data_IF_648792104585
#
_entry.id   IF_648792104585
#
_cell.length_a   1.000
_cell.length_b   1.000
_cell.length_c   1.000
_cell.angle_alpha   90.00
_cell.angle_beta   90.00
_cell.angle_gamma   90.00
#
_symmetry.space_group_name_H-M   'P 1'
#
loop_
_entity.id
_entity.type
_entity.pdbx_description
1 polymer ?
#
# COMPACT_ATOMS: atom_id res chain seq x y z
N UNK A 1 -55.65 -3.10 44.97
CA UNK A 1 -54.41 -4.34 44.46
C UNK A 1 -54.50 -5.46 43.68
N UNK A 2 -53.44 -5.14 42.60
CA UNK A 2 -53.59 -5.11 41.73
C UNK A 2 -52.66 -6.41 41.24
N UNK A 3 -52.40 -8.03 40.74
CA UNK A 3 -51.33 -9.03 40.93
C UNK A 3 -52.23 -9.74 39.83
N UNK A 4 -51.72 -9.85 38.34
CA UNK A 4 -50.82 -10.37 37.97
C UNK A 4 -51.30 -11.94 37.37
N UNK A 5 -51.33 -11.95 36.07
CA UNK A 5 -51.18 -13.00 35.26
C UNK A 5 -50.38 -13.15 34.82
N UNK A 6 -49.34 -13.76 35.25
CA UNK A 6 -48.13 -15.03 34.11
C UNK A 6 -48.66 -16.99 33.90
N UNK A 7 -49.24 -16.44 32.86
CA UNK A 7 -49.02 -18.27 32.26
C UNK A 7 -47.61 -18.17 31.19
N UNK A 8 -47.07 -19.35 32.04
CA UNK A 8 -46.03 -19.89 31.30
C UNK A 8 -46.41 -21.42 30.80
N UNK A 9 -45.90 -21.58 29.49
CA UNK A 9 -45.63 -22.96 29.13
C UNK A 9 -44.26 -23.56 28.91
N UNK A 10 -44.08 -24.49 29.85
CA UNK A 10 -43.17 -25.87 29.38
C UNK A 10 -41.89 -25.68 28.07
N UNK A 11 -40.75 -26.52 29.02
CA UNK A 11 -39.94 -26.42 28.28
C UNK A 11 -39.28 -27.39 26.91
N UNK A 12 -39.16 -26.57 25.83
CA UNK A 12 -38.77 -27.40 24.61
C UNK A 12 -37.80 -28.83 24.74
N UNK A 13 -38.70 -29.99 24.31
CA UNK A 13 -37.51 -31.11 24.52
C UNK A 13 -35.76 -30.90 24.17
N UNK A 14 -35.14 -31.45 24.60
CA UNK A 14 -33.65 -31.75 23.87
C UNK A 14 -33.95 -33.71 23.59
N UNK A 15 -33.09 -33.31 22.10
CA UNK A 15 -33.16 -34.65 21.30
C UNK A 15 -31.61 -35.19 21.42
N UNK A 16 -31.22 -36.19 22.57
CA UNK A 16 -30.29 -36.74 22.69
C UNK A 16 -30.05 -37.91 21.42
N UNK A 17 -29.25 -37.79 21.03
CA UNK A 17 -28.18 -38.64 19.95
C UNK A 17 -27.08 -39.86 20.78
N UNK A 18 -27.19 -41.53 20.40
CA UNK A 18 -26.51 -42.80 20.78
C UNK A 18 -24.79 -42.33 21.10
N UNK A 19 -24.62 -41.68 21.54
CA UNK A 19 -23.11 -41.60 22.47
C UNK A 19 -22.99 -40.53 23.56
N UNK A 20 -24.13 -40.08 24.11
CA UNK A 20 -24.07 -39.75 25.75
C UNK A 20 -23.39 -38.31 25.75
N UNK A 21 -23.23 -37.16 24.13
CA UNK A 21 -22.73 -36.48 23.94
C UNK A 21 -24.05 -35.43 23.56
N UNK A 22 -24.32 -34.04 23.83
CA UNK A 22 -25.12 -33.26 23.68
C UNK A 22 -24.92 -33.06 22.26
N UNK A 23 -26.04 -32.44 21.44
CA UNK A 23 -25.46 -31.50 20.15
C UNK A 23 -25.27 -30.39 20.10
N UNK A 24 -25.32 -29.46 21.56
CA UNK A 24 -24.24 -28.67 21.46
C UNK A 24 -23.32 -28.81 22.13
N UNK A 25 -22.67 -29.78 22.74
CA UNK A 25 -21.47 -29.87 22.87
C UNK A 25 -20.35 -30.41 21.70
N UNK A 26 -20.93 -31.09 20.75
CA UNK A 26 -20.38 -31.08 19.25
C UNK A 26 -20.90 -29.19 18.64
N UNK A 27 -21.27 -28.48 18.78
CA UNK A 27 -21.87 -27.45 18.16
C UNK A 27 -20.44 -26.21 18.77
N UNK A 28 -19.85 -26.60 20.01
CA UNK A 28 -18.93 -25.93 20.70
C UNK A 28 -17.45 -26.29 20.48
N UNK A 29 -17.68 -27.51 20.03
CA UNK A 29 -16.18 -28.29 19.58
C UNK A 29 -15.88 -27.85 18.31
N UNK A 30 -16.83 -27.66 17.61
CA UNK A 30 -16.49 -27.45 16.16
C UNK A 30 -16.51 -25.91 16.21
N UNK A 31 -17.19 -24.79 16.78
CA UNK A 31 -16.51 -23.93 16.94
C UNK A 31 -15.66 -23.34 17.10
N UNK A 32 -14.92 -24.39 18.11
CA UNK A 32 -13.60 -24.16 18.74
C UNK A 32 -11.72 -24.45 17.54
N UNK A 33 -12.71 -25.77 16.74
CA UNK A 33 -11.83 -25.89 15.96
C UNK A 33 -11.66 -24.86 15.27
N UNK A 34 -12.88 -24.24 14.39
CA UNK A 34 -12.63 -23.58 13.35
C UNK A 34 -11.92 -22.25 13.79
N UNK A 35 -12.10 -21.62 15.27
CA UNK A 35 -11.46 -20.44 15.93
C UNK A 35 -9.58 -21.23 15.75
N UNK A 36 -9.32 -22.52 15.99
CA UNK A 36 -8.06 -22.86 15.52
C UNK A 36 -7.55 -22.91 14.14
N UNK A 37 -8.25 -22.96 13.14
CA UNK A 37 -8.01 -22.77 11.68
C UNK A 37 -8.84 -21.94 10.86
N UNK A 38 -8.12 -21.04 11.52
CA UNK A 38 -8.80 -19.54 10.19
C UNK A 38 -8.61 -19.46 9.10
N UNK A 39 -8.13 -20.52 8.28
CA UNK A 39 -8.04 -21.06 6.51
C UNK A 39 -9.06 -21.56 6.26
N UNK A 40 -9.82 -22.36 7.33
CA UNK A 40 -11.00 -23.28 6.99
C UNK A 40 -10.49 -24.52 7.05
N UNK A 41 -11.98 -25.38 7.64
CA UNK A 41 -11.75 -27.27 8.24
C UNK A 41 -12.15 -27.72 6.79
N UNK A 42 -11.84 -28.93 6.59
CA UNK A 42 -12.15 -30.04 5.60
C UNK A 42 -12.99 -31.22 6.92
N UNK A 43 -13.95 -31.83 5.62
CA UNK A 43 -14.35 -32.85 6.38
C UNK A 43 -12.90 -33.71 7.24
N UNK A 44 -12.10 -34.32 6.39
CA UNK A 44 -10.98 -35.07 7.06
C UNK A 44 -10.70 -34.84 8.24
N UNK A 45 -10.31 -33.13 8.61
CA UNK A 45 -10.12 -32.61 9.72
C UNK A 45 -11.12 -33.12 10.92
N UNK A 46 -12.68 -32.59 10.36
CA UNK A 46 -13.82 -32.80 11.44
C UNK A 46 -13.78 -34.81 11.60
N UNK A 47 -13.37 -35.49 11.06
CA UNK A 47 -13.21 -36.73 11.18
C UNK A 47 -12.64 -37.48 11.50
N UNK A 48 -11.00 -36.93 12.10
CA UNK A 48 -10.39 -37.11 12.82
C UNK A 48 -10.32 -36.08 14.03
N UNK A 49 -10.46 -35.29 14.65
CA UNK A 49 -10.44 -35.11 15.79
C UNK A 49 -12.44 -35.57 16.34
N UNK A 50 -13.19 -35.80 15.69
CA UNK A 50 -14.59 -36.57 16.12
C UNK A 50 -14.69 -37.59 15.72
N UNK A 51 -14.16 -38.53 15.65
CA UNK A 51 -14.50 -39.75 14.70
C UNK A 51 -15.79 -40.33 15.26
N UNK A 52 -16.22 -40.31 16.31
CA UNK A 52 -17.34 -40.96 16.98
C UNK A 52 -18.71 -40.47 16.54
N UNK A 53 -18.62 -39.39 16.19
CA UNK A 53 -20.18 -38.61 15.77
C UNK A 53 -20.27 -38.98 13.75
N UNK A 54 -21.40 -39.59 14.05
CA UNK A 54 -22.05 -39.64 12.89
C UNK A 54 -21.26 -38.72 11.86
N UNK A 55 -21.34 -38.99 10.87
CA UNK A 55 -21.39 -37.39 9.61
C UNK A 55 -22.68 -36.42 9.37
N UNK A 56 -23.84 -37.45 9.29
CA UNK A 56 -25.02 -36.64 9.52
C UNK A 56 -25.31 -35.61 10.05
N UNK A 57 -24.95 -36.09 11.35
CA UNK A 57 -25.29 -35.10 12.75
C UNK A 57 -23.75 -33.50 12.03
N UNK A 58 -22.74 -34.27 11.79
CA UNK A 58 -21.93 -32.79 11.70
C UNK A 58 -21.97 -31.81 10.99
N UNK A 59 -23.14 -32.15 9.68
CA UNK A 59 -23.25 -31.21 8.56
C UNK A 59 -24.69 -30.79 8.86
N UNK A 60 -25.71 -31.14 9.87
CA UNK A 60 -26.74 -30.65 10.27
C UNK A 60 -26.21 -29.40 11.12
N UNK A 61 -25.56 -29.71 11.86
CA UNK A 61 -24.39 -28.69 12.98
C UNK A 61 -24.04 -27.48 11.77
N UNK A 62 -23.53 -27.74 10.85
CA UNK A 62 -22.96 -27.14 10.13
C UNK A 62 -24.05 -26.22 9.32
N UNK A 63 -25.19 -26.89 8.64
CA UNK A 63 -25.97 -26.25 7.66
C UNK A 63 -26.54 -25.33 9.00
N UNK A 64 -26.62 -25.58 10.17
CA UNK A 64 -27.30 -24.43 11.34
C UNK A 64 -26.87 -23.45 11.61
N UNK A 65 -24.90 -23.90 11.61
CA UNK A 65 -24.18 -22.77 11.73
C UNK A 65 -23.87 -21.89 10.87
N UNK A 66 -24.56 -22.09 8.87
CA UNK A 66 -24.07 -21.80 8.50
C UNK A 66 -25.54 -20.49 8.46
N UNK A 67 -27.10 -21.02 8.35
CA UNK A 67 -28.48 -20.31 9.11
C UNK A 67 -27.99 -19.37 9.51
N UNK A 68 -27.37 -19.51 10.87
CA UNK A 68 -27.56 -18.61 12.15
C UNK A 68 -25.82 -17.82 11.35
N UNK A 69 -25.55 -17.85 10.35
CA UNK A 69 -24.80 -16.91 9.52
C UNK A 69 -23.19 -17.15 9.93
N UNK A 70 -22.77 -17.65 11.28
CA UNK A 70 -21.35 -17.70 11.45
C UNK A 70 -20.44 -18.61 11.07
N UNK A 71 -20.33 -19.18 10.19
CA UNK A 71 -19.35 -20.44 8.80
C UNK A 71 -19.75 -20.03 7.38
N UNK A 72 -18.90 -19.78 6.72
CA UNK A 72 -19.21 -19.70 5.69
C UNK A 72 -18.61 -20.58 4.83
N UNK A 73 -18.88 -21.33 3.99
CA UNK A 73 -18.34 -22.54 2.98
C UNK A 73 -18.22 -22.87 1.72
N UNK A 74 -16.80 -23.32 1.07
CA UNK A 74 -16.09 -22.38 0.17
C UNK A 74 -15.06 -24.26 -0.34
N UNK A 75 -14.80 -24.38 -1.46
CA UNK A 75 -14.66 -25.60 -2.76
C UNK A 75 -13.25 -24.88 -2.47
N UNK A 76 -12.38 -25.60 -2.44
CA UNK A 76 -10.52 -25.49 -2.84
C UNK A 76 -10.57 -25.71 -4.31
N UNK A 77 -9.90 -24.58 -5.06
CA UNK A 77 -9.53 -24.21 -5.75
C UNK A 77 -8.59 -26.07 -6.40
N UNK A 78 -9.33 -26.54 -7.23
CA UNK A 78 -8.71 -27.99 -8.31
C UNK A 78 -9.14 -28.93 -7.82
N UNK A 79 -10.29 -28.83 -6.56
CA UNK A 79 -10.43 -30.26 -5.95
C UNK A 79 -12.33 -30.06 -5.20
N UNK A 80 -12.99 -31.15 -5.33
CA UNK A 80 -14.35 -31.07 -5.18
C UNK A 80 -14.27 -30.94 -3.79
N UNK A 81 -13.24 -30.82 -2.61
CA UNK A 81 -13.29 -30.94 -1.00
C UNK A 81 -13.93 -29.45 -0.93
N UNK A 82 -15.01 -29.96 0.23
CA UNK A 82 -15.53 -28.51 0.71
C UNK A 82 -14.81 -27.67 1.86
N UNK A 83 -14.41 -27.27 1.91
CA UNK A 83 -13.83 -26.46 3.71
C UNK A 83 -14.74 -25.38 4.21
N UNK A 84 -15.58 -25.51 5.47
CA UNK A 84 -15.66 -24.70 6.42
C UNK A 84 -14.57 -23.84 7.09
N UNK A 85 -14.92 -22.37 6.87
CA UNK A 85 -13.98 -21.48 7.88
C UNK A 85 -15.20 -20.49 8.56
N UNK A 86 -14.85 -20.06 9.96
CA UNK A 86 -15.68 -19.10 10.55
C UNK A 86 -15.79 -17.82 9.24
N UNK A 87 -16.87 -16.72 9.62
CA UNK A 87 -17.25 -15.97 9.46
C UNK A 87 -16.26 -14.93 9.90
N UNK A 88 -15.07 -14.35 9.55
CA UNK A 88 -14.03 -13.53 10.41
C UNK A 88 -15.20 -12.15 10.48
N UNK A 89 -15.80 -12.09 11.40
CA UNK A 89 -16.77 -11.16 11.72
C UNK A 89 -15.48 -9.65 11.78
N UNK A 90 -15.42 -8.60 10.84
CA UNK A 90 -15.37 -7.60 11.21
C UNK A 90 -16.43 -6.66 11.24
N UNK A 91 -17.32 -7.45 11.32
CA UNK A 91 -18.60 -6.70 11.37
C UNK A 91 -19.77 -6.60 12.92
N UNK A 92 -19.03 -7.06 14.05
CA UNK A 92 -19.30 -6.74 15.05
C UNK A 92 -19.22 -5.54 15.74
N UNK A 93 -18.25 -4.84 15.13
CA UNK A 93 -17.66 -3.65 15.45
C UNK A 93 -18.73 -2.64 15.65
N UNK A 94 -19.86 -2.48 15.35
CA UNK A 94 -21.03 -1.89 15.57
C UNK A 94 -22.58 -2.63 16.14
N UNK A 95 -22.80 -2.85 17.56
CA UNK A 95 -23.55 -3.33 17.82
C UNK A 95 -24.98 -1.58 17.25
N UNK A 96 -25.91 -2.24 16.72
CA UNK A 96 -26.80 -1.49 16.21
C UNK A 96 -26.43 -0.89 14.56
N UNK A 97 -26.25 -1.60 13.77
CA UNK A 97 -25.66 -0.79 12.35
C UNK A 97 -26.70 -1.07 11.79
N UNK A 98 -27.61 -0.55 11.16
CA UNK A 98 -28.75 0.20 9.97
C UNK A 98 -28.39 -1.03 8.96
N UNK A 99 -28.69 -1.32 7.86
CA UNK A 99 -29.01 -2.00 7.31
C UNK A 99 -28.24 -1.68 6.04
N UNK A 100 -28.82 0.02 5.92
CA UNK A 100 -27.73 0.31 5.16
C UNK A 100 -26.13 0.59 5.19
N UNK A 101 -25.80 0.33 6.68
CA UNK A 101 -25.07 1.08 7.06
C UNK A 101 -23.57 -0.17 6.74
N UNK A 102 -24.29 -1.67 7.15
CA UNK A 102 -23.89 -2.58 6.60
C UNK A 102 -23.42 -2.84 5.38
N UNK A 103 -24.29 -3.16 4.30
CA UNK A 103 -24.02 -3.15 2.88
C UNK A 103 -22.88 -1.44 2.53
N UNK A 104 -23.19 -1.06 2.76
CA UNK A 104 -21.73 0.31 2.83
C UNK A 104 -20.79 -0.16 3.27
N UNK A 105 -20.53 -0.43 4.54
CA UNK A 105 -19.23 -1.42 4.96
C UNK A 105 -18.74 -2.27 4.55
N UNK A 106 -19.86 -3.54 3.57
CA UNK A 106 -19.24 -4.46 3.37
C UNK A 106 -18.72 -3.90 1.57
N UNK A 107 -18.84 -3.35 0.71
CA UNK A 107 -18.23 -2.90 -0.17
C UNK A 107 -17.32 -1.97 -0.21
N UNK A 108 -16.83 -1.62 1.16
CA UNK A 108 -15.59 -0.58 1.63
C UNK A 108 -14.60 -2.16 2.22
N UNK A 109 -14.70 -2.89 2.76
CA UNK A 109 -14.33 -4.11 3.02
C UNK A 109 -14.00 -4.95 1.87
N UNK A 110 -14.69 -4.87 0.95
CA UNK A 110 -14.53 -5.54 -0.75
C UNK A 110 -13.47 -5.28 -1.01
N UNK A 111 -13.23 -3.31 -1.22
CA UNK A 111 -11.95 -2.73 -1.82
C UNK A 111 -10.92 -2.94 -1.28
N UNK A 112 -10.95 -3.33 0.21
CA UNK A 112 -9.85 -3.29 0.78
C UNK A 112 -8.80 -1.89 0.62
N UNK A 113 -7.10 -1.88 0.54
CA UNK A 113 -6.76 -0.99 0.35
C UNK A 113 -6.11 0.00 -0.81
N UNK A 114 -7.30 -0.71 -1.71
CA UNK A 114 -7.34 0.26 -2.67
C UNK A 114 -8.46 1.46 -2.40
N UNK A 115 -9.31 1.35 -1.69
CA UNK A 115 -10.70 1.93 -1.17
C UNK A 115 -11.49 1.89 -2.52
N UNK A 116 -12.59 2.82 -2.17
CA UNK A 116 -13.98 2.54 -3.22
C UNK A 116 -14.25 4.51 -3.18
N UNK A 117 -14.57 4.80 -4.77
CA UNK A 117 -15.38 6.00 -4.84
C UNK A 117 -16.54 5.67 -4.39
N UNK A 118 -16.79 7.74 -4.11
CA UNK A 118 -18.30 7.66 -2.79
C UNK A 118 -19.47 7.49 -4.67
N UNK A 119 -18.74 7.57 -5.81
CA UNK A 119 -20.12 7.48 -6.82
C UNK A 119 -19.87 5.83 -6.64
N UNK A 120 -19.08 5.12 -6.79
CA UNK A 120 -19.13 3.40 -7.40
C UNK A 120 -20.17 3.34 -5.55
N UNK A 121 -19.47 3.49 -4.80
CA UNK A 121 -20.51 3.19 -3.57
C UNK A 121 -22.43 3.19 -3.69
N UNK A 122 -22.29 4.38 -4.28
CA UNK A 122 -23.66 4.96 -4.51
C UNK A 122 -24.27 3.85 -5.79
N UNK A 123 -23.91 3.49 -6.72
CA UNK A 123 -24.10 2.61 -7.96
C UNK A 123 -24.39 1.54 -7.47
N UNK A 124 -23.20 0.98 -6.69
CA UNK A 124 -23.47 -0.34 -6.17
C UNK A 124 -24.50 -0.97 -4.99
N UNK A 125 -24.52 -0.11 -3.47
CA UNK A 125 -25.51 0.06 -2.49
C UNK A 125 -27.12 0.84 -3.14
N UNK A 126 -27.39 1.45 -4.40
CA UNK A 126 -28.48 1.82 -4.64
C UNK A 126 -29.12 2.83 -3.70
N UNK A 127 -28.20 3.24 -2.92
CA UNK A 127 -29.01 4.38 -2.06
C UNK A 127 -28.67 5.80 -2.14
N UNK A 128 -29.59 6.53 -1.57
CA UNK A 128 -29.82 8.11 -2.03
C UNK A 128 -28.40 8.86 -1.73
N UNK A 129 -28.01 9.85 -2.60
CA UNK A 129 -26.91 10.80 -1.88
C UNK A 129 -27.21 11.48 -0.84
N UNK A 130 -28.35 11.31 0.08
CA UNK A 130 -28.43 12.02 1.03
C UNK A 130 -27.94 11.31 2.02
N UNK A 131 -29.00 9.69 2.01
CA UNK A 131 -28.69 8.84 2.65
C UNK A 131 -26.79 8.48 2.30
N UNK A 132 -26.75 8.04 1.80
CA UNK A 132 -25.22 7.77 1.66
C UNK A 132 -24.10 8.87 2.54
N UNK A 133 -24.10 9.58 2.28
CA UNK A 133 -23.88 11.11 2.93
C UNK A 133 -23.61 11.17 4.47
N UNK A 134 -24.72 10.66 4.90
CA UNK A 134 -25.63 10.57 6.45
C UNK A 134 -24.32 9.23 6.72
N UNK A 135 -24.63 8.00 6.68
CA UNK A 135 -24.01 6.82 6.94
C UNK A 135 -22.69 6.98 6.71
N UNK A 136 -21.85 7.48 5.73
CA UNK A 136 -20.63 7.81 5.50
C UNK A 136 -19.73 9.00 6.88
N UNK A 137 -20.73 9.47 7.02
CA UNK A 137 -20.41 10.89 8.29
C UNK A 137 -20.54 10.06 9.51
N UNK A 138 -21.90 9.04 9.85
CA UNK A 138 -21.81 8.32 10.82
C UNK A 138 -20.24 7.02 10.85
N UNK A 139 -20.09 6.44 9.83
CA UNK A 139 -19.10 5.70 9.73
C UNK A 139 -17.79 6.02 10.14
N UNK A 140 -17.59 7.41 9.77
CA UNK A 140 -16.37 8.03 10.11
C UNK A 140 -15.99 8.76 11.26
N UNK A 141 -17.59 9.09 11.95
CA UNK A 141 -17.63 9.46 13.58
C UNK A 141 -17.26 8.82 14.16
N UNK A 142 -17.37 7.21 14.05
CA UNK A 142 -17.46 5.86 14.92
C UNK A 142 -15.78 5.76 14.32
N UNK A 143 -15.11 6.15 13.62
CA UNK A 143 -13.26 5.92 13.16
C UNK A 143 -13.60 4.27 12.49
N UNK A 144 -14.57 3.95 11.91
CA UNK A 144 -14.60 2.86 11.47
C UNK A 144 -14.12 2.78 10.15
N UNK A 145 -14.52 3.59 9.08
CA UNK A 145 -14.05 4.12 7.58
C UNK A 145 -13.19 5.50 7.97
N UNK A 146 -11.97 5.84 6.87
CA UNK A 146 -11.36 7.12 6.52
C UNK A 146 -11.57 7.43 5.30
N UNK A 147 -11.42 8.32 4.54
CA UNK A 147 -10.99 9.03 3.72
C UNK A 147 -9.81 9.49 2.92
N UNK A 148 -9.58 9.47 2.01
CA UNK A 148 -8.04 9.20 1.37
C UNK A 148 -8.44 9.88 0.16
N UNK A 149 -7.90 10.69 -0.78
CA UNK A 149 -8.01 11.27 -1.98
C UNK A 149 -6.98 10.68 -2.39
N UNK A 150 -7.01 10.42 -3.60
CA UNK A 150 -5.47 9.50 -4.78
C UNK A 150 -4.65 11.12 -5.16
N UNK A 151 -3.28 10.98 -5.26
CA UNK A 151 -2.61 11.44 -6.00
C UNK A 151 -3.19 11.87 -7.49
N UNK A 152 -3.49 10.78 -8.20
CA UNK A 152 -3.82 11.22 -9.69
C UNK A 152 -5.71 12.07 -10.14
N UNK A 153 -5.87 12.32 -8.87
CA UNK A 153 -7.65 12.62 -8.99
C UNK A 153 -7.50 13.31 -7.25
N UNK A 154 -7.04 14.47 -7.13
CA UNK A 154 -6.82 14.75 -5.60
C UNK A 154 -8.76 15.15 -5.28
N UNK A 155 -9.73 15.80 -6.18
CA UNK A 155 -11.04 16.05 -6.25
C UNK A 155 -11.92 14.61 -5.83
N UNK A 156 -11.08 13.91 -5.96
CA UNK A 156 -12.05 12.16 -5.93
C UNK A 156 -11.75 11.73 -4.39
N UNK A 157 -13.06 11.51 -3.65
CA UNK A 157 -13.04 10.51 -2.35
C UNK A 157 -13.04 9.33 -2.27
N UNK A 158 -11.91 9.35 -1.92
CA UNK A 158 -12.10 7.24 -1.64
C UNK A 158 -12.07 7.34 -0.22
N UNK A 159 -12.88 6.19 -0.14
CA UNK A 159 -13.08 5.69 1.72
C UNK A 159 -12.68 4.14 1.46
N UNK A 160 -11.65 4.23 2.74
CA UNK A 160 -11.11 2.91 3.50
C UNK A 160 -11.52 2.65 4.77
N UNK A 161 -10.89 1.63 5.06
CA UNK A 161 -11.06 0.36 6.37
C UNK A 161 -10.04 1.65 7.42
N UNK A 162 -10.22 2.03 8.76
CA UNK A 162 -9.48 3.00 9.43
C UNK A 162 -7.92 2.40 9.59
N UNK A 163 -7.91 1.35 9.62
CA UNK A 163 -6.87 0.58 10.16
C UNK A 163 -6.14 0.24 9.19
N UNK A 164 -6.96 0.03 8.07
CA UNK A 164 -5.80 0.01 6.25
C UNK A 164 -5.06 1.35 6.46
N UNK A 165 -3.89 0.73 5.85
CA UNK A 165 -3.09 1.48 4.80
C UNK A 165 -3.13 1.37 3.55
N UNK A 166 -3.41 3.21 3.13
CA UNK A 166 -4.03 3.28 1.26
C UNK A 166 -2.35 2.39 0.43
N UNK A 167 -2.76 1.64 -0.07
CA UNK A 167 -2.18 1.32 -1.52
C UNK A 167 -1.26 2.35 -2.21
N UNK A 168 0.15 2.62 -2.53
CA UNK A 168 1.33 2.99 -3.09
C UNK A 168 0.57 3.71 -4.02
N UNK A 169 -0.30 3.26 -4.99
CA UNK A 169 -0.78 3.18 -6.42
C UNK A 169 -1.62 4.49 -5.93
N UNK A 170 -2.18 4.54 -4.91
CA UNK A 170 -3.07 5.92 -4.61
C UNK A 170 -2.23 6.88 -4.10
N UNK A 171 -1.73 6.66 -3.08
CA UNK A 171 -0.94 7.84 -2.14
C UNK A 171 0.37 7.95 -3.09
N UNK A 172 0.65 7.74 -4.33
CA UNK A 172 1.60 8.50 -5.04
C UNK A 172 3.32 7.85 -4.43
N UNK A 173 2.97 6.80 -3.32
CA UNK A 173 5.21 6.42 -3.03
C UNK A 173 5.04 7.34 -2.15
N UNK A 174 6.20 7.25 -2.01
CA UNK A 174 6.74 8.41 -0.97
C UNK A 174 6.59 9.98 -1.10
N UNK A 175 6.54 10.41 -2.16
CA UNK A 175 6.80 11.62 -2.54
C UNK A 175 5.89 12.51 -2.21
N UNK A 176 4.40 12.11 -1.54
CA UNK A 176 3.39 12.65 -1.73
C UNK A 176 2.98 12.22 0.10
N UNK A 177 2.48 13.33 0.78
CA UNK A 177 2.16 13.46 2.31
C UNK A 177 0.78 13.00 2.27
N UNK A 178 0.55 11.57 3.33
CA UNK A 178 -0.58 11.43 3.11
C UNK A 178 -1.95 11.91 3.78
N UNK A 179 -1.69 13.35 4.40
CA UNK A 179 -2.35 14.25 5.06
C UNK A 179 -3.16 15.19 4.03
N UNK A 180 -1.91 16.07 3.51
CA UNK A 180 -2.67 17.10 2.61
C UNK A 180 -2.90 16.35 0.75
N UNK A 181 -2.15 15.57 0.85
CA UNK A 181 -1.74 14.66 -0.57
C UNK A 181 -0.40 15.98 -1.69
N UNK A 182 0.02 16.73 -0.77
CA UNK A 182 1.11 17.69 -1.52
C UNK A 182 2.71 17.06 -1.60
N UNK A 183 2.99 17.19 -2.66
CA UNK A 183 4.49 16.46 -3.31
C UNK A 183 5.38 17.81 -2.45
N UNK A 184 6.05 16.73 -1.34
CA UNK A 184 7.30 16.96 -0.64
C UNK A 184 8.52 16.89 -1.97
N UNK A 185 8.50 18.29 -2.56
CA UNK A 185 10.06 18.74 -3.16
C UNK A 185 11.27 19.08 -2.12
N UNK A 186 11.20 19.44 -0.90
CA UNK A 186 12.18 19.60 0.05
C UNK A 186 12.81 17.77 0.40
N UNK A 187 11.54 17.19 1.03
CA UNK A 187 12.22 15.37 0.59
C UNK A 187 13.08 14.86 -0.27
N UNK A 188 12.61 14.90 -1.70
CA UNK A 188 13.44 14.93 -3.05
C UNK A 188 14.73 15.28 -3.30
N UNK A 189 14.74 16.51 -3.08
CA UNK A 189 15.67 17.42 -2.82
C UNK A 189 16.61 17.08 -2.33
N UNK A 190 16.53 16.62 -0.74
CA UNK A 190 17.59 16.49 0.53
C UNK A 190 18.05 14.98 -0.16
N UNK A 191 16.69 14.07 -0.07
CA UNK A 191 17.54 12.29 -0.54
C UNK A 191 18.45 12.37 -2.09
N UNK A 192 18.48 13.46 -2.90
CA UNK A 192 18.45 13.46 -3.94
C UNK A 192 20.61 13.77 -3.95
N UNK A 193 20.26 15.27 -2.80
CA UNK A 193 21.66 15.29 -2.46
C UNK A 193 22.43 14.32 -1.92
N UNK A 194 21.32 13.59 -0.61
CA UNK A 194 22.30 13.07 -0.45
C UNK A 194 22.87 11.54 -1.02
N UNK A 195 22.34 11.35 -1.92
CA UNK A 195 22.67 10.15 -2.48
C UNK A 195 23.81 10.29 -3.42
N UNK A 196 23.59 11.65 -3.97
CA UNK A 196 25.03 11.96 -4.62
C UNK A 196 26.36 12.23 -3.67
N UNK A 197 25.83 13.24 -2.44
CA UNK A 197 27.33 12.93 -1.84
C UNK A 197 27.99 11.26 -1.05
N UNK A 198 27.05 10.85 -0.74
CA UNK A 198 27.44 9.43 -0.85
C UNK A 198 28.24 8.86 -2.04
N UNK A 199 27.88 8.89 -3.43
CA UNK A 199 28.29 8.65 -3.87
C UNK A 199 30.11 9.22 -4.51
N UNK A 200 29.71 10.64 -3.79
CA UNK A 200 31.08 11.52 -4.17
C UNK A 200 32.19 10.79 -2.90
N UNK A 201 31.56 10.52 -1.54
CA UNK A 201 32.55 10.07 -0.58
C UNK A 201 32.81 8.51 -1.25
N UNK A 202 31.90 8.16 -1.63
CA UNK A 202 32.66 6.25 -1.74
C UNK A 202 33.78 6.59 -3.26
N UNK A 203 33.71 7.39 -3.98
CA UNK A 203 34.76 7.93 -5.40
C UNK A 203 35.78 8.44 -4.23
N UNK A 204 35.78 9.30 -3.83
CA UNK A 204 37.32 9.46 -2.93
C UNK A 204 37.80 8.96 -2.45
N UNK A 205 37.47 7.92 -1.54
CA UNK A 205 37.65 6.64 -0.76
C UNK A 205 38.50 5.55 -1.76
N UNK A 206 38.21 5.17 -2.96
CA UNK A 206 38.16 4.87 -3.86
C UNK A 206 39.28 5.33 -4.34
N UNK A 207 39.50 6.57 -4.74
CA UNK A 207 41.09 7.40 -5.17
C UNK A 207 42.18 7.25 -3.89
N UNK A 208 41.85 7.14 -3.03
CA UNK A 208 42.93 7.06 -2.40
C UNK A 208 43.44 5.53 -2.39
N UNK A 209 42.84 4.25 -3.15
CA UNK A 209 43.32 3.25 -3.37
C UNK A 209 44.00 3.51 -4.52
N UNK A 210 45.19 4.30 -4.90
CA UNK A 210 45.44 4.67 -6.40
C UNK A 210 46.56 3.32 -6.33
N UNK A 211 46.94 2.84 -5.58
CA UNK A 211 48.24 2.00 -5.47
C UNK A 211 47.79 0.58 -5.59
N UNK A 212 46.87 -0.14 -5.71
CA UNK A 212 45.73 -1.29 -6.39
C UNK A 212 45.15 -1.28 -7.18
N UNK A 213 45.49 -0.33 -8.42
CA UNK A 213 45.51 -0.19 -10.26
C UNK A 213 44.20 0.26 -10.27
N UNK A 214 43.74 0.60 -11.30
CA UNK A 214 43.06 0.86 -12.10
C UNK A 214 41.66 0.20 -11.89
N UNK A 215 41.29 -0.90 -12.29
CA UNK A 215 40.18 -1.66 -12.35
C UNK A 215 39.89 -1.77 -10.76
N UNK A 216 40.91 -1.85 -9.86
CA UNK A 216 40.36 -1.67 -8.34
C UNK A 216 39.44 -0.40 -8.06
N UNK A 217 40.26 0.20 -8.40
CA UNK A 217 39.75 1.88 -8.05
C UNK A 217 38.44 2.19 -8.44
N UNK A 218 37.94 1.39 -9.96
CA UNK A 218 37.00 1.74 -10.22
C UNK A 218 35.79 1.03 -9.99
N UNK A 219 36.25 -0.34 -9.02
CA UNK A 219 35.53 -1.24 -8.61
C UNK A 219 34.64 -1.18 -7.41
N UNK A 220 35.61 -0.26 -6.78
CA UNK A 220 35.61 0.36 -5.44
C UNK A 220 34.74 1.36 -5.53
N UNK A 221 34.70 2.08 -6.23
CA UNK A 221 33.75 3.49 -6.66
C UNK A 221 32.16 3.15 -6.38
N UNK A 222 31.76 1.80 -6.75
CA UNK A 222 30.78 1.77 -7.45
C UNK A 222 30.12 1.48 -5.55
N UNK A 223 28.71 1.72 -5.60
CA UNK A 223 27.82 1.59 -4.60
C UNK A 223 26.47 0.83 -5.13
N UNK A 224 25.93 -0.10 -4.39
CA UNK A 224 24.80 -0.92 -4.83
C UNK A 224 23.52 -0.24 -4.05
N UNK A 225 22.18 -0.30 -4.58
CA UNK A 225 21.06 0.31 -4.30
C UNK A 225 20.66 -0.28 -2.83
N UNK A 226 20.93 -1.48 -2.56
CA UNK A 226 20.72 -1.81 -1.31
C UNK A 226 21.62 -0.96 -0.19
N UNK A 227 23.03 -0.74 -0.30
CA UNK A 227 23.91 -0.38 0.50
C UNK A 227 23.49 1.39 0.93
N UNK A 228 22.95 1.96 -0.63
CA UNK A 228 22.49 3.02 -0.18
C UNK A 228 21.12 3.22 0.38
N UNK A 229 20.18 2.24 0.14
CA UNK A 229 19.24 2.58 0.99
C UNK A 229 19.49 1.96 2.87
N UNK A 230 20.02 1.22 3.25
CA UNK A 230 20.25 0.77 4.07
C UNK A 230 21.36 2.13 5.17
N UNK A 231 22.12 2.87 4.44
CA UNK A 231 22.72 3.48 4.69
C UNK A 231 21.69 5.03 4.97
N UNK A 232 21.07 5.27 4.07
CA UNK A 232 19.91 6.39 4.02
C UNK A 232 18.82 6.09 5.29
N UNK A 233 18.39 4.75 5.48
CA UNK A 233 17.65 4.59 6.46
C UNK A 233 18.06 4.54 7.82
N UNK A 234 19.66 4.68 7.92
CA UNK A 234 20.18 4.59 9.25
C UNK A 234 20.27 6.08 9.41
N UNK A 235 20.29 7.00 8.97
CA UNK A 235 20.22 8.41 9.13
C UNK A 235 19.03 8.78 9.42
N UNK A 236 17.68 8.43 9.84
CA UNK A 236 16.42 8.31 10.47
C UNK A 236 16.37 9.88 10.04
N UNK A 237 16.65 10.29 8.28
CA UNK A 237 16.50 11.69 8.13
C UNK A 237 14.49 11.72 7.82
N UNK A 238 14.06 10.12 8.08
CA UNK A 238 12.48 10.50 7.41
C UNK A 238 11.72 9.17 8.04
N UNK A 239 10.57 9.63 8.74
CA UNK A 239 9.59 9.10 9.28
C UNK A 239 8.92 7.76 8.95
N UNK A 240 9.07 7.00 7.61
CA UNK A 240 9.03 5.99 7.05
C UNK A 240 10.18 5.43 6.61
N UNK A 241 9.59 4.42 6.30
CA UNK A 241 10.38 3.32 6.14
C UNK A 241 10.73 2.98 4.51
N UNK A 242 11.99 4.00 4.07
CA UNK A 242 12.32 4.31 2.40
C UNK A 242 12.54 2.67 2.15
N UNK A 243 11.96 2.19 1.31
CA UNK A 243 12.40 1.11 0.18
C UNK A 243 13.50 1.19 -1.45
N UNK A 244 14.37 0.30 -1.28
CA UNK A 244 15.01 0.31 -2.39
C UNK A 244 14.59 1.04 -3.58
N UNK A 245 13.33 0.61 -3.91
CA UNK A 245 12.39 0.77 -5.45
C UNK A 245 12.60 2.59 -5.20
N UNK A 246 12.68 3.08 -4.22
CA UNK A 246 12.19 4.91 -4.16
C UNK A 246 13.63 5.20 -3.96
N UNK A 247 14.62 4.54 -3.89
CA UNK A 247 16.24 4.89 -4.07
C UNK A 247 16.56 4.62 -4.90
N UNK A 248 16.03 3.55 -6.08
CA UNK A 248 16.79 3.55 -7.34
C UNK A 248 15.57 4.18 -8.31
N UNK A 249 14.49 5.41 -7.68
CA UNK A 249 14.06 6.55 -8.73
C UNK A 249 14.79 7.42 -8.46
N UNK A 250 14.97 8.16 -7.74
CA UNK A 250 16.25 9.15 -6.85
C UNK A 250 17.46 8.99 -8.27
N UNK A 251 18.33 7.78 -7.68
CA UNK A 251 19.38 7.40 -8.49
C UNK A 251 19.53 7.48 -10.25
N UNK A 252 18.32 6.91 -10.57
CA UNK A 252 17.98 6.69 -12.02
C UNK A 252 18.07 8.84 -12.51
N UNK A 253 17.45 9.30 -11.78
CA UNK A 253 17.16 10.95 -11.63
C UNK A 253 18.44 11.61 -11.63
N UNK A 254 19.35 11.69 -11.20
CA UNK A 254 20.80 11.53 -11.09
C UNK A 254 21.54 10.71 -12.16
N UNK A 255 21.21 9.80 -12.63
CA UNK A 255 21.03 9.29 -13.99
C UNK A 255 21.16 10.56 -15.05
N UNK A 256 20.01 10.79 -15.08
CA UNK A 256 19.36 12.01 -16.17
C UNK A 256 20.15 13.14 -16.00
N UNK A 257 20.62 13.01 -14.67
CA UNK A 257 21.83 14.33 -14.78
C UNK A 257 22.71 14.52 -15.46
N UNK A 258 23.09 13.19 -15.49
CA UNK A 258 24.78 12.92 -16.03
C UNK A 258 25.76 13.17 -14.92
N UNK A 259 25.17 12.93 -13.77
CA UNK A 259 25.65 13.16 -12.33
C UNK A 259 26.48 11.68 -11.94
N UNK A 260 25.95 10.32 -12.28
CA UNK A 260 25.98 9.23 -11.88
C UNK A 260 25.54 8.33 -13.24
N UNK A 261 26.98 7.18 -13.18
CA UNK A 261 26.68 5.80 -13.90
C UNK A 261 25.78 5.01 -13.34
N UNK A 262 25.31 4.17 -13.82
CA UNK A 262 24.40 2.96 -13.38
C UNK A 262 25.61 2.11 -14.06
N UNK A 263 25.40 0.45 -13.23
CA UNK A 263 25.61 -0.74 -13.71
C UNK A 263 24.86 -1.49 -13.14
N UNK A 264 24.88 -2.93 -14.10
CA UNK A 264 24.19 -4.49 -13.44
C UNK A 264 25.15 -4.72 -13.38
N UNK A 265 25.79 -5.98 -11.98
CA UNK A 265 26.17 -6.56 -11.30
C UNK A 265 25.35 -8.01 -11.35
N UNK A 266 25.90 -8.83 -11.33
CA UNK A 266 25.32 -10.34 -11.13
C UNK A 266 25.75 -10.63 -9.90
N UNK A 267 25.11 -11.06 -8.91
CA UNK A 267 25.50 -11.29 -7.71
C UNK A 267 25.67 -12.87 -7.51
N UNK A 268 26.55 -13.39 -7.62
CA UNK A 268 27.19 -14.98 -7.84
C UNK A 268 26.22 -16.49 -7.57
N UNK A 269 25.41 -15.55 -6.32
CA UNK A 269 24.33 -16.48 -5.56
C UNK A 269 23.23 -16.68 -6.02
N UNK A 270 22.41 -15.58 -6.93
CA UNK A 270 21.25 -15.44 -7.11
C UNK A 270 21.45 -14.84 -8.40
N UNK A 271 20.38 -15.31 -9.68
CA UNK A 271 20.22 -14.67 -10.95
C UNK A 271 19.73 -13.32 -11.08
N UNK A 272 19.61 -12.70 -9.13
CA UNK A 272 19.51 -11.53 -9.11
C UNK A 272 20.50 -10.57 -9.65
N UNK A 273 20.00 -9.19 -10.76
CA UNK A 273 21.08 -8.42 -11.17
C UNK A 273 20.90 -7.48 -9.66
N UNK A 274 21.70 -7.27 -9.57
CA UNK A 274 21.98 -5.82 -8.34
C UNK A 274 22.06 -4.51 -9.33
N UNK A 275 21.49 -3.77 -9.11
CA UNK A 275 22.14 -2.16 -9.58
C UNK A 275 23.15 -1.46 -9.13
N UNK A 276 23.91 -0.89 -9.52
CA UNK A 276 25.56 -0.52 -8.95
C UNK A 276 25.42 1.03 -9.44
N UNK A 277 25.77 2.05 -8.48
CA UNK A 277 26.11 2.95 -8.86
C UNK A 277 26.95 3.96 -8.81
N UNK A 278 27.54 4.95 -9.38
CA UNK A 278 29.07 5.48 -9.03
C UNK A 278 28.79 7.03 -9.40
N UNK A 279 29.47 7.58 -8.91
CA UNK A 279 29.42 9.31 -9.30
C UNK A 279 30.50 9.31 -10.44
N UNK A 280 30.29 10.35 -11.75
CA UNK A 280 31.20 10.52 -12.48
C UNK A 280 31.13 12.44 -12.77
N UNK A 281 32.55 12.37 -12.81
CA UNK A 281 32.76 13.73 -13.31
C UNK A 281 32.57 13.92 -15.12
N UNK A 282 31.73 15.52 -15.11
CA UNK A 282 31.02 15.89 -16.28
C UNK A 282 32.24 16.23 -17.45
N UNK A 283 32.49 14.92 -18.38
CA UNK A 283 32.94 14.76 -19.26
C UNK A 283 33.75 15.91 -20.14
N UNK A 284 32.88 17.04 -20.15
CA UNK A 284 32.93 18.29 -20.83
C UNK A 284 32.09 19.41 -20.35
N UNK A 285 32.99 20.63 -20.38
CA UNK A 285 32.55 21.52 -19.76
C UNK A 285 31.24 22.53 -20.49
N UNK A 286 30.62 22.89 -19.87
CA UNK A 286 29.51 23.88 -20.01
C UNK A 286 30.09 24.54 -21.67
N UNK A 287 29.17 24.40 -22.77
CA UNK A 287 29.62 25.25 -24.14
C UNK A 287 29.68 26.41 -23.89
N UNK A 288 30.71 27.38 -23.91
CA UNK A 288 30.69 28.63 -24.02
C UNK A 288 29.51 29.69 -24.58
N UNK A 289 28.84 29.35 -25.29
CA UNK A 289 27.47 29.73 -25.97
C UNK A 289 26.79 29.87 -24.53
N UNK A 290 26.13 29.33 -23.45
CA UNK A 290 25.57 29.49 -22.60
C UNK A 290 26.07 30.50 -21.83
N UNK A 291 27.19 30.91 -21.44
CA UNK A 291 27.82 31.63 -20.76
C UNK A 291 27.52 32.97 -21.39
N UNK A 292 26.95 33.60 -22.70
CA UNK A 292 26.78 34.72 -23.32
C UNK A 292 25.41 34.65 -22.99
N UNK A 293 24.83 35.56 -23.06
CA UNK A 293 23.00 36.33 -22.66
C UNK A 293 22.76 36.01 -24.23
N UNK A 294 23.06 36.00 -25.08
CA UNK A 294 22.85 35.47 -26.51
C UNK A 294 22.37 33.92 -26.56
N UNK A 295 23.32 32.91 -25.91
CA UNK A 295 22.72 31.58 -25.64
C UNK A 295 21.93 30.84 -25.29
N UNK A 296 21.08 32.35 -24.44
CA UNK A 296 19.90 31.59 -23.72
C UNK A 296 18.77 32.44 -24.23
N UNK A 297 18.69 34.16 -25.04
CA UNK A 297 17.81 34.52 -25.56
C UNK A 297 16.41 34.31 -25.91
N UNK A 298 15.19 34.27 -25.42
CA UNK A 298 14.05 33.96 -25.79
C UNK A 298 13.66 34.69 -26.39
N UNK A 299 14.17 35.64 -27.01
CA UNK A 299 13.89 36.16 -28.31
C UNK A 299 15.20 36.39 -29.61
N UNK A 300 16.27 35.81 -29.34
CA UNK A 300 17.29 35.74 -30.12
C UNK A 300 16.75 35.45 -32.08
N UNK A 301 15.52 35.23 -31.85
CA UNK A 301 15.27 34.60 -33.65
C UNK A 301 14.43 35.86 -34.10
N UNK A 302 14.36 37.18 -33.26
CA UNK A 302 13.51 38.89 -33.51
C UNK A 302 14.34 39.40 -33.70
N UNK A 303 16.19 39.11 -33.27
CA UNK A 303 17.16 40.12 -32.86
C UNK A 303 17.90 40.26 -34.29
N UNK A 304 17.97 41.13 -34.21
CA UNK A 304 18.61 42.24 -35.95
C UNK A 304 19.17 43.15 -35.77
N UNK A 305 19.92 43.58 -37.28
CA UNK A 305 20.27 44.42 -37.43
C UNK A 305 19.72 45.77 -37.74
N UNK A 306 18.24 45.21 -38.16
CA UNK A 306 16.98 46.29 -38.06
C UNK A 306 15.69 45.94 -37.37
N UNK A 307 14.86 46.71 -37.07
CA UNK A 307 13.88 46.39 -36.06
C UNK A 307 14.00 47.00 -34.72
N UNK A 308 12.64 46.27 -33.63
CA UNK A 308 12.85 47.00 -32.36
C UNK A 308 13.70 46.14 -31.27
N UNK A 309 14.02 44.70 -31.91
CA UNK A 309 15.20 43.86 -30.96
C UNK A 309 16.62 44.24 -31.89
N UNK A 310 17.53 45.22 -30.78
CA UNK A 310 18.54 44.94 -31.89
C UNK A 310 19.59 44.79 -30.64
N UNK A 311 21.04 44.03 -30.76
CA UNK A 311 21.58 43.85 -29.81
C UNK A 311 22.58 45.19 -29.63
N UNK A 312 22.39 46.66 -30.12
CA UNK A 312 23.14 47.66 -29.22
C UNK A 312 22.12 48.19 -28.65
N UNK A 313 20.54 47.82 -28.37
CA UNK A 313 20.19 48.41 -27.39
C UNK A 313 19.53 47.21 -26.26
N UNK A 314 20.00 45.90 -26.38
CA UNK A 314 19.76 44.85 -26.11
C UNK A 314 19.84 44.84 -24.03
N UNK A 315 18.85 44.68 -23.94
CA UNK A 315 19.02 44.80 -22.27
C UNK A 315 19.58 43.67 -21.42
N UNK A 316 19.22 42.31 -21.87
CA UNK A 316 19.96 41.30 -21.62
C UNK A 316 21.67 41.12 -21.77
N UNK A 317 21.99 42.17 -22.30
CA UNK A 317 23.84 42.38 -22.71
C UNK A 317 23.67 43.14 -22.04
N UNK A 318 23.27 44.26 -21.56
CA UNK A 318 23.77 45.33 -20.21
C UNK A 318 23.56 45.08 -19.15
N UNK A 319 22.85 43.50 -18.98
CA UNK A 319 22.12 43.18 -17.55
C UNK A 319 22.82 41.95 -17.21
N UNK A 320 23.87 41.38 -18.03
CA UNK A 320 24.75 40.25 -17.72
C UNK A 320 26.17 40.41 -17.49
N UNK A 321 26.41 41.54 -16.39
CA UNK A 321 27.59 41.15 -15.98
C UNK A 321 27.78 40.28 -14.63
#
# INVERSE_FOLDING_TARGET
MASANSDEPSPAASTVNDDGRSEAEIEARMLELLHQFPKGISNKILDTDMPTVNKQIKVNILNELMSKGKVSMFKAAGTQELFWCLKSHPTSRIKGADNEERVVLGLIEEAGNKGIWTKDIRIKSSLSQATLNKVLKALEGKKVIKFVSSVSAPKIKLYMLFNLQPDRSITGRLWYNNENNEFESELVDLLNHQCFEMLQQQKEIAQQKQNEGPVTVRNSSFLSSKEICQVSSDMKLVKFNLTVEDIETILDALVFEGKVEKSTASDGNCNEKVKMYRSVAQPVPFASITKTPCGVCPVINKCGKVGAIQPKMCKYFNEWE
#
